data_IF_234718647882
#
_entry.id   IF_234718647882
#
_cell.length_a   1.000
_cell.length_b   1.000
_cell.length_c   1.000
_cell.angle_alpha   90.00
_cell.angle_beta   90.00
_cell.angle_gamma   90.00
#
_symmetry.space_group_name_H-M   'P 1'
#
loop_
_entity.id
_entity.type
_entity.pdbx_description
1 polymer ?
#
# COMPACT_ATOMS: atom_id res chain seq x y z
N UNK A 1 -5.37 -6.74 -10.35
CA UNK A 1 -4.76 -7.54 -10.44
C UNK A 1 -5.51 -7.71 -12.41
N UNK A 2 -4.65 -7.82 -13.08
CA UNK A 2 -4.99 -7.84 -14.78
C UNK A 2 -6.20 -9.07 -15.44
N UNK A 3 -7.05 -8.28 -15.96
CA UNK A 3 -8.05 -9.16 -16.03
C UNK A 3 -7.34 -10.44 -17.24
N UNK A 4 -6.20 -10.39 -17.80
CA UNK A 4 -5.63 -11.98 -18.42
C UNK A 4 -5.21 -12.90 -17.54
N UNK A 5 -4.67 -12.43 -16.70
CA UNK A 5 -4.13 -13.31 -15.93
C UNK A 5 -5.15 -13.82 -14.91
N UNK A 6 -6.27 -12.80 -14.97
CA UNK A 6 -8.01 -13.41 -14.43
C UNK A 6 -8.33 -15.14 -14.93
N UNK A 7 -8.11 -14.56 -16.09
CA UNK A 7 -8.47 -15.70 -17.38
C UNK A 7 -7.49 -17.32 -16.97
N UNK A 8 -6.21 -16.90 -16.73
CA UNK A 8 -5.65 -18.73 -16.49
C UNK A 8 -5.92 -19.33 -15.22
N UNK A 9 -5.67 -20.82 -15.84
CA UNK A 9 -6.47 -21.23 -14.48
C UNK A 9 -5.75 -22.02 -13.44
N UNK A 10 -6.67 -21.80 -12.10
CA UNK A 10 -5.92 -21.66 -10.45
C UNK A 10 -4.49 -21.87 -10.30
N UNK A 11 -4.23 -23.36 -10.73
CA UNK A 11 -3.22 -24.32 -11.20
C UNK A 11 -1.74 -23.60 -11.60
N UNK A 12 -2.23 -22.73 -12.75
CA UNK A 12 -1.11 -22.11 -13.58
C UNK A 12 -0.88 -20.78 -12.40
N UNK A 13 -1.29 -20.16 -11.94
CA UNK A 13 -1.35 -19.53 -10.88
C UNK A 13 -0.78 -19.70 -9.85
N UNK A 14 -0.90 -20.56 -9.08
CA UNK A 14 -0.08 -20.85 -7.93
C UNK A 14 1.55 -21.37 -8.28
N UNK A 15 1.43 -21.99 -9.38
CA UNK A 15 2.97 -22.33 -9.68
C UNK A 15 3.98 -21.60 -10.09
N UNK A 16 3.08 -20.68 -11.07
CA UNK A 16 3.76 -19.17 -11.19
C UNK A 16 4.12 -17.95 -9.26
N UNK A 17 2.91 -18.50 -8.59
CA UNK A 17 3.67 -17.40 -7.76
C UNK A 17 5.05 -17.72 -7.18
N UNK A 18 5.63 -18.59 -6.65
CA UNK A 18 6.88 -18.55 -5.78
C UNK A 18 7.87 -18.44 -7.44
N UNK A 19 7.92 -18.36 -8.31
CA UNK A 19 8.63 -18.21 -9.25
C UNK A 19 8.90 -16.50 -9.10
N UNK A 20 7.63 -15.97 -9.46
CA UNK A 20 7.36 -14.37 -9.15
C UNK A 20 8.46 -14.17 -8.38
N UNK A 21 7.89 -14.32 -6.93
CA UNK A 21 8.78 -14.13 -5.90
C UNK A 21 10.28 -14.68 -5.86
N UNK A 22 10.58 -15.42 -6.09
CA UNK A 22 12.53 -15.53 -6.79
C UNK A 22 12.80 -14.60 -7.42
N UNK A 23 11.88 -14.21 -9.03
CA UNK A 23 12.47 -13.51 -9.65
C UNK A 23 12.54 -11.91 -8.93
N UNK A 24 11.51 -11.57 -8.52
CA UNK A 24 11.50 -10.46 -7.50
C UNK A 24 12.56 -9.96 -6.83
N UNK A 25 13.00 -10.96 -5.85
CA UNK A 25 14.53 -11.24 -5.22
C UNK A 25 15.15 -11.06 -5.49
N UNK A 26 16.05 -12.00 -6.65
CA UNK A 26 17.20 -12.08 -7.19
C UNK A 26 17.56 -11.19 -8.58
N UNK A 27 16.12 -10.72 -9.15
CA UNK A 27 16.19 -9.88 -10.21
C UNK A 27 15.67 -8.72 -10.51
N UNK A 28 15.46 -8.07 -9.46
CA UNK A 28 14.55 -7.07 -9.47
C UNK A 28 14.72 -6.46 -10.86
N UNK A 29 15.70 -5.41 -10.79
CA UNK A 29 15.49 -4.81 -12.15
C UNK A 29 14.87 -5.54 -13.78
N UNK A 30 15.75 -6.74 -13.89
CA UNK A 30 14.81 -7.66 -14.87
C UNK A 30 13.12 -7.85 -14.49
N UNK A 31 12.78 -8.26 -13.54
CA UNK A 31 11.37 -8.17 -13.14
C UNK A 31 10.73 -6.77 -13.34
N UNK A 32 11.32 -5.60 -13.25
CA UNK A 32 10.51 -4.14 -13.03
C UNK A 32 10.52 -4.54 -14.79
N UNK A 33 11.95 -4.61 -15.47
CA UNK A 33 11.95 -4.08 -17.05
C UNK A 33 10.51 -4.90 -18.16
N UNK A 34 10.55 -6.43 -17.22
CA UNK A 34 9.08 -7.08 -17.87
C UNK A 34 8.05 -6.64 -17.62
N UNK A 35 7.31 -6.26 -16.32
CA UNK A 35 6.44 -5.73 -16.10
C UNK A 35 6.35 -4.26 -16.13
N UNK A 36 7.09 -3.70 -16.75
CA UNK A 36 6.79 -2.33 -17.40
C UNK A 36 6.38 -2.67 -18.98
N UNK A 37 6.86 -3.65 -19.31
CA UNK A 37 6.65 -4.02 -21.02
C UNK A 37 5.02 -4.86 -20.94
N UNK A 38 5.07 -5.52 -20.07
CA UNK A 38 4.15 -6.43 -19.94
C UNK A 38 2.28 -5.40 -20.03
N UNK A 39 2.44 -3.90 -19.17
CA UNK A 39 1.21 -3.15 -18.84
C UNK A 39 1.56 -2.30 -19.78
N UNK A 40 2.79 -1.59 -20.06
CA UNK A 40 2.82 -0.23 -21.12
C UNK A 40 2.99 -0.75 -22.88
N UNK A 41 3.08 -1.83 -22.93
CA UNK A 41 3.77 -1.97 -24.38
C UNK A 41 5.16 -1.70 -25.06
N UNK A 42 5.49 -1.11 -24.13
CA UNK A 42 7.32 -0.22 -24.43
C UNK A 42 8.81 -1.25 -23.72
N UNK A 43 9.64 -1.08 -24.42
CA UNK A 43 10.83 -1.12 -22.98
C UNK A 43 11.04 -0.15 -22.17
N UNK A 44 11.24 -0.61 -21.40
CA UNK A 44 11.81 0.34 -20.12
C UNK A 44 13.36 0.43 -20.02
N UNK A 45 13.70 2.07 -20.55
CA UNK A 45 14.79 2.30 -20.76
C UNK A 45 14.92 2.76 -19.07
N UNK A 46 16.03 2.71 -18.49
CA UNK A 46 16.50 2.95 -17.52
C UNK A 46 17.49 4.18 -17.32
N UNK A 47 18.66 3.77 -18.59
CA UNK A 47 20.09 4.39 -19.19
C UNK A 47 19.72 5.73 -19.29
N UNK A 48 18.39 6.05 -20.34
CA UNK A 48 18.15 7.16 -20.75
C UNK A 48 16.30 7.22 -20.72
N UNK A 49 16.12 7.42 -19.25
CA UNK A 49 14.71 7.20 -19.32
C UNK A 49 13.79 8.48 -19.72
N UNK A 50 12.73 8.48 -20.99
CA UNK A 50 12.17 9.50 -21.73
C UNK A 50 10.84 10.09 -21.00
N UNK A 51 10.12 8.98 -21.16
CA UNK A 51 8.89 8.93 -20.84
C UNK A 51 8.91 9.12 -19.00
N UNK A 52 7.19 9.77 -18.70
CA UNK A 52 7.35 10.17 -17.18
C UNK A 52 6.72 8.49 -16.34
N UNK A 53 6.67 7.33 -17.00
CA UNK A 53 6.69 6.70 -16.51
C UNK A 53 8.04 5.36 -16.16
N UNK A 54 8.83 5.73 -17.48
CA UNK A 54 10.55 5.21 -17.08
C UNK A 54 10.81 5.95 -16.21
N UNK A 55 10.92 7.62 -15.98
CA UNK A 55 11.27 8.27 -14.96
C UNK A 55 11.00 7.44 -13.87
N UNK A 56 9.63 7.06 -13.26
CA UNK A 56 8.76 6.78 -12.16
C UNK A 56 9.74 5.69 -11.77
N UNK A 57 9.95 4.57 -12.65
CA UNK A 57 10.76 3.16 -12.44
C UNK A 57 12.19 3.47 -12.11
N UNK A 58 12.63 4.54 -12.81
CA UNK A 58 14.07 4.87 -12.36
C UNK A 58 13.37 5.54 -11.02
N UNK A 59 13.25 5.93 -10.58
CA UNK A 59 13.19 6.57 -9.13
C UNK A 59 13.08 5.40 -7.79
N UNK A 60 11.80 5.00 -8.41
CA UNK A 60 11.61 3.69 -7.54
C UNK A 60 12.38 2.25 -7.57
N UNK A 61 13.93 2.63 -8.56
CA UNK A 61 14.54 1.70 -8.38
C UNK A 61 15.81 2.13 -8.00
N UNK A 62 16.31 3.15 -8.10
CA UNK A 62 17.80 3.91 -7.52
C UNK A 62 17.41 4.94 -6.49
N UNK A 63 16.63 5.93 -6.38
CA UNK A 63 16.67 6.77 -5.86
C UNK A 63 15.53 6.70 -4.46
N UNK A 64 14.24 6.26 -4.32
CA UNK A 64 13.65 6.16 -3.56
C UNK A 64 13.73 5.16 -2.59
N UNK A 65 14.78 4.07 -2.84
CA UNK A 65 15.07 3.12 -1.94
C UNK A 65 15.70 3.93 -0.78
N UNK A 66 16.76 4.80 -0.85
CA UNK A 66 17.63 5.29 -0.79
C UNK A 66 17.30 6.95 0.07
N UNK A 67 16.09 7.79 -0.11
CA UNK A 67 15.72 8.85 0.47
C UNK A 67 14.33 8.28 1.56
N UNK A 68 15.24 8.82 2.98
CA UNK A 68 14.18 9.01 3.76
C UNK A 68 13.00 9.33 3.91
N UNK A 69 12.86 10.59 2.84
CA UNK A 69 11.78 11.89 2.90
C UNK A 69 11.25 10.69 2.02
N UNK A 70 11.14 10.14 1.24
CA UNK A 70 10.41 9.68 0.50
C UNK A 70 9.39 8.24 1.10
N UNK A 71 9.73 7.53 2.30
CA UNK A 71 9.89 6.61 3.28
C UNK A 71 8.71 7.61 4.40
N UNK A 72 9.48 8.53 4.54
CA UNK A 72 8.32 9.54 5.44
C UNK A 72 7.01 9.87 4.76
N UNK A 73 7.30 10.34 3.67
CA UNK A 73 5.94 10.64 2.98
C UNK A 73 5.20 9.21 2.40
N UNK A 74 5.31 8.55 2.07
CA UNK A 74 5.15 6.76 1.90
C UNK A 74 3.72 6.31 3.25
N UNK A 75 4.77 6.34 4.08
CA UNK A 75 3.82 6.17 5.89
C UNK A 75 2.60 7.35 5.90
N UNK A 76 1.41 6.47 5.94
CA UNK A 76 0.62 7.31 6.60
C UNK A 76 0.24 8.23 7.47
N UNK A 77 1.36 7.46 8.71
CA UNK A 77 1.48 8.03 9.80
C UNK A 77 2.10 9.35 9.90
N UNK A 78 3.59 8.92 9.05
CA UNK A 78 4.15 10.02 9.39
C UNK A 78 4.19 10.99 8.76
N UNK A 79 3.81 10.90 7.84
CA UNK A 79 3.49 12.09 6.52
C UNK A 79 2.64 12.99 7.08
N UNK A 80 1.90 12.89 8.18
CA UNK A 80 1.36 13.52 8.81
C UNK A 80 2.06 14.75 9.58
N UNK A 81 2.58 14.55 9.84
CA UNK A 81 4.17 15.47 10.96
C UNK A 81 4.43 16.35 9.92
N UNK A 82 4.99 15.99 8.46
CA UNK A 82 5.34 16.41 7.35
C UNK A 82 4.19 17.27 6.86
N UNK A 83 2.88 17.54 6.90
CA UNK A 83 2.18 18.25 6.67
C UNK A 83 1.74 18.84 7.38
N UNK A 84 1.95 19.09 8.89
CA UNK A 84 2.01 19.69 9.80
C UNK A 84 2.97 20.55 10.03
N UNK A 85 4.01 20.35 9.49
CA UNK A 85 5.44 21.19 9.70
C UNK A 85 5.35 21.88 8.40
N UNK A 86 4.77 21.71 7.81
CA UNK A 86 4.78 22.97 6.31
C UNK A 86 3.23 23.40 6.56
N UNK A 87 2.76 23.41 7.21
CA UNK A 87 1.52 24.45 7.41
C UNK A 87 0.01 23.90 6.57
N UNK A 88 0.24 22.52 5.77
CA UNK A 88 -0.28 21.66 5.34
C UNK A 88 -1.95 20.59 6.12
N UNK A 89 -1.36 21.41 7.11
CA UNK A 89 -2.42 20.21 8.09
C UNK A 89 -3.94 20.46 7.76
N UNK A 90 -4.63 21.48 7.35
CA UNK A 90 -5.58 21.49 6.90
C UNK A 90 -5.95 20.64 5.76
N UNK A 91 -5.24 19.88 5.08
CA UNK A 91 -5.48 18.91 4.10
C UNK A 91 -5.60 17.48 5.06
N UNK A 92 -5.11 17.41 5.60
CA UNK A 92 -5.06 15.65 6.45
C UNK A 92 -7.04 15.53 6.90
N UNK A 93 -7.25 14.26 6.61
CA UNK A 93 -8.21 13.47 7.27
C UNK A 93 -7.71 13.54 8.48
N UNK A 94 -9.35 13.90 9.32
CA UNK A 94 -9.58 13.48 10.65
C UNK A 94 -8.97 12.24 11.10
N UNK A 95 -7.77 12.15 12.08
CA UNK A 95 -7.36 10.89 12.92
C UNK A 95 -8.11 10.53 13.89
N UNK A 96 -8.46 8.94 14.31
CA UNK A 96 -9.17 8.99 15.35
C UNK A 96 -7.90 7.82 16.24
N UNK A 97 -6.63 8.32 15.49
CA UNK A 97 -5.40 7.57 16.31
C UNK A 97 -5.10 6.47 15.31
N UNK A 98 -4.03 5.78 16.31
CA UNK A 98 -2.71 4.54 15.21
C UNK A 98 -3.26 3.21 16.41
N UNK A 99 -2.85 2.15 15.86
CA UNK A 99 -2.26 1.02 16.82
C UNK A 99 -1.57 0.27 16.65
N UNK A 100 -0.59 -0.22 17.02
CA UNK A 100 0.27 -1.36 16.27
C UNK A 100 -0.48 -2.51 15.86
N UNK A 101 -1.48 -3.18 17.04
CA UNK A 101 -2.03 -4.32 16.39
C UNK A 101 -3.84 -4.11 16.32
N UNK A 102 -4.26 -4.96 15.67
CA UNK A 102 -5.86 -5.31 15.54
C UNK A 102 -6.72 -4.71 17.05
N UNK A 103 -5.87 -5.79 17.46
CA UNK A 103 -6.46 -5.90 19.08
C UNK A 103 -6.94 -5.04 19.94
N UNK A 104 -5.27 -3.82 20.08
CA UNK A 104 -5.77 -2.46 20.79
C UNK A 104 -6.68 -1.89 20.27
N UNK A 105 -7.37 -2.04 19.09
CA UNK A 105 -8.60 -0.97 18.33
C UNK A 105 -9.93 -1.28 19.51
N UNK A 106 -10.32 -0.52 20.15
CA UNK A 106 -11.49 -0.19 20.81
C UNK A 106 -12.70 0.11 19.62
N UNK A 107 -13.45 -0.60 18.99
CA UNK A 107 -14.27 -0.73 18.21
C UNK A 107 -16.00 -0.29 19.11
N UNK A 108 -16.11 0.33 20.31
CA UNK A 108 -17.05 0.77 21.26
C UNK A 108 -17.28 1.87 20.64
N UNK A 109 -15.54 2.27 21.11
CA UNK A 109 -15.46 4.01 21.32
C UNK A 109 -15.34 4.75 20.17
N UNK A 110 -14.90 3.93 18.64
CA UNK A 110 -15.59 4.35 17.29
C UNK A 110 -16.64 4.74 17.25
N UNK A 111 -16.73 5.67 16.12
CA UNK A 111 -18.10 5.96 15.48
C UNK A 111 -18.73 5.15 14.59
N UNK A 112 -19.27 5.54 14.12
CA UNK A 112 -20.58 3.97 13.34
C UNK A 112 -19.62 3.78 11.78
N UNK A 113 -19.21 5.16 11.68
CA UNK A 113 -18.31 4.65 10.33
C UNK A 113 -16.76 5.48 10.49
N UNK A 114 -15.71 4.76 9.48
CA UNK A 114 -14.32 5.01 9.90
C UNK A 114 -13.62 3.75 8.87
N UNK A 115 -12.36 4.17 8.93
CA UNK A 115 -11.50 3.45 7.71
C UNK A 115 -10.13 3.22 8.44
N UNK A 116 -9.99 1.66 8.11
CA UNK A 116 -8.47 1.50 8.97
C UNK A 116 -7.35 1.16 7.98
N UNK A 117 -6.73 1.67 7.91
CA UNK A 117 -5.19 1.44 6.65
C UNK A 117 -4.50 1.17 7.17
N UNK A 118 -3.44 0.15 7.15
CA UNK A 118 -2.25 0.16 7.45
C UNK A 118 -0.89 1.36 6.82
N UNK A 119 -0.24 1.34 7.60
CA UNK A 119 0.29 2.91 7.41
C UNK A 119 1.69 3.02 5.76
N UNK A 120 2.20 1.34 6.07
CA UNK A 120 3.57 0.73 5.37
C UNK A 120 2.92 0.43 3.67
N UNK A 121 1.73 0.33 3.49
CA UNK A 121 1.27 0.05 2.01
C UNK A 121 -0.10 0.41 1.53
N UNK A 122 0.09 0.03 0.18
CA UNK A 122 -1.33 0.28 -0.86
C UNK A 122 -1.91 -0.68 -1.02
N UNK A 123 -3.69 -0.05 -0.79
CA UNK A 123 -4.75 -1.10 -0.67
C UNK A 123 -4.77 -1.78 0.28
N UNK A 124 -4.36 -1.60 1.08
CA UNK A 124 -4.22 -2.17 2.65
C UNK A 124 -5.53 -1.75 3.65
N UNK A 125 -6.75 -1.44 3.50
CA UNK A 125 -7.64 -0.47 4.12
C UNK A 125 -8.93 -1.41 4.22
N UNK A 126 -9.38 -1.01 5.75
CA UNK A 126 -11.09 -1.45 5.50
C UNK A 126 -11.82 -0.32 5.68
N UNK A 127 -12.79 -0.06 4.87
CA UNK A 127 -13.62 0.91 5.06
C UNK A 127 -14.95 0.07 5.99
N UNK A 128 -15.35 0.98 7.16
CA UNK A 128 -16.66 0.41 8.04
C UNK A 128 -17.43 1.72 7.50
N UNK A 129 -18.62 0.82 7.06
CA UNK A 129 -20.05 1.81 7.13
C UNK A 129 -20.91 1.54 7.96
N UNK A 130 -20.86 0.26 8.77
CA UNK A 130 -21.61 -0.08 9.92
C UNK A 130 -20.62 -0.58 11.00
N UNK A 131 -20.53 -0.30 11.66
CA UNK A 131 -19.46 -1.23 12.58
C UNK A 131 -20.17 -2.59 13.59
N UNK A 132 -21.48 -2.65 13.49
CA UNK A 132 -22.42 -3.48 13.95
C UNK A 132 -22.37 -4.68 13.25
N UNK A 133 -22.64 -4.66 12.02
CA UNK A 133 -21.77 -5.66 10.68
C UNK A 133 -20.48 -6.12 10.98
N UNK A 134 -19.69 -5.71 11.40
CA UNK A 134 -18.25 -6.01 11.52
C UNK A 134 -17.81 -7.16 12.12
N UNK A 135 -17.20 -8.25 11.22
CA UNK A 135 -16.51 -9.69 11.74
C UNK A 135 -15.45 -9.57 12.08
N UNK A 136 -15.08 -9.17 13.32
CA UNK A 136 -13.92 -8.42 14.17
C UNK A 136 -12.72 -10.05 13.82
N UNK A 137 -13.42 -11.33 13.57
CA UNK A 137 -12.50 -12.14 14.50
C UNK A 137 -11.93 -12.40 12.23
N UNK A 138 -12.28 -12.04 11.02
CA UNK A 138 -12.01 -11.98 10.04
C UNK A 138 -10.84 -10.91 9.59
N UNK A 139 -11.28 -9.66 10.56
CA UNK A 139 -10.53 -8.33 10.19
C UNK A 139 -9.42 -8.95 10.82
N UNK A 140 -9.74 -9.21 12.07
CA UNK A 140 -8.14 -9.47 12.84
C UNK A 140 -7.41 -10.38 12.35
N UNK A 141 -8.09 -11.47 11.13
CA UNK A 141 -6.89 -12.01 10.69
C UNK A 141 -6.39 -11.59 9.63
N UNK A 142 -6.97 -10.65 8.17
CA UNK A 142 -6.90 -9.78 7.63
C UNK A 142 -5.54 -8.56 8.08
N UNK A 143 -5.94 -8.31 9.05
CA UNK A 143 -4.48 -7.07 9.79
C UNK A 143 -3.35 -7.82 9.64
N UNK A 144 -3.60 -9.32 11.02
CA UNK A 144 -2.74 -9.69 11.10
C UNK A 144 -1.92 -10.39 9.99
N UNK A 145 -2.50 -10.64 8.90
CA UNK A 145 -1.49 -10.41 7.77
C UNK A 145 -0.78 -9.40 6.82
N UNK A 146 -1.75 -8.21 7.21
CA UNK A 146 -0.85 -7.27 6.50
C UNK A 146 0.48 -6.91 7.24
N UNK A 147 0.13 -6.26 8.23
CA UNK A 147 1.08 -5.75 9.26
C UNK A 147 2.41 -6.90 9.43
N UNK A 148 2.23 -8.00 8.58
CA UNK A 148 3.52 -8.81 8.70
C UNK A 148 3.90 -9.10 7.23
N UNK A 149 3.32 -8.83 6.31
CA UNK A 149 3.80 -8.45 4.62
C UNK A 149 4.61 -6.93 4.43
N UNK A 150 5.88 -7.05 4.30
CA UNK A 150 6.58 -6.38 3.29
C UNK A 150 6.33 -6.13 2.05
N UNK A 151 5.88 -4.98 1.91
CA UNK A 151 4.74 -4.25 0.83
C UNK A 151 6.15 -4.09 -0.48
N UNK A 152 6.87 -3.35 0.70
CA UNK A 152 8.07 -2.90 -0.18
C UNK A 152 9.09 -3.96 -1.15
N UNK A 153 9.34 -5.11 -0.53
CA UNK A 153 9.80 -6.25 -1.05
C UNK A 153 8.60 -6.74 -2.05
N UNK A 154 7.34 -7.08 -1.52
CA UNK A 154 6.58 -7.68 -2.49
C UNK A 154 6.37 -7.54 -3.85
N UNK A 155 6.00 -5.40 -3.26
CA UNK A 155 5.84 -4.62 -5.28
C UNK A 155 7.33 -4.34 -5.31
N UNK A 156 8.52 -4.48 -4.98
CA UNK A 156 9.84 -4.19 -5.37
C UNK A 156 9.87 -1.97 -5.23
N UNK A 157 9.11 -1.69 -4.49
CA UNK A 157 8.92 -0.28 -4.10
C UNK A 157 9.25 -0.06 -2.44
N UNK A 158 11.05 -0.59 -2.59
CA UNK A 158 12.06 -0.64 -1.16
C UNK A 158 11.56 0.39 -0.51
N UNK A 159 10.92 1.81 -0.58
CA UNK A 159 11.35 2.71 0.17
C UNK A 159 9.76 2.36 1.36
N UNK A 160 8.95 1.04 1.02
CA UNK A 160 8.17 0.73 2.28
C UNK A 160 8.50 0.25 2.83
N UNK A 161 9.87 -0.51 2.56
CA UNK A 161 10.07 -1.71 3.61
C UNK A 161 10.75 -1.40 4.76
N UNK A 162 11.25 0.45 5.23
CA UNK A 162 11.74 0.54 6.58
C UNK A 162 10.49 1.57 6.83
N UNK A 163 9.11 1.20 6.75
CA UNK A 163 8.03 1.87 7.23
C UNK A 163 7.63 0.61 8.41
N UNK A 164 7.47 1.02 10.00
CA UNK A 164 7.27 0.20 10.36
C UNK A 164 5.81 -0.26 10.71
N UNK A 165 5.38 -1.19 10.64
CA UNK A 165 4.00 -1.78 10.19
C UNK A 165 2.97 -0.96 11.37
N UNK A 166 1.90 -0.12 10.83
CA UNK A 166 0.70 0.16 12.13
C UNK A 166 -0.70 0.51 11.42
N UNK A 167 -1.38 0.26 12.23
CA UNK A 167 -2.89 0.40 11.99
C UNK A 167 -3.71 2.39 12.24
N UNK A 168 -3.85 3.11 11.07
CA UNK A 168 -4.50 3.89 11.23
C UNK A 168 -5.52 3.95 11.18
N UNK A 169 -6.53 4.93 11.95
CA UNK A 169 -7.87 4.69 12.23
C UNK A 169 -8.48 6.62 11.52
N UNK A 170 -8.71 6.75 10.75
CA UNK A 170 -9.54 7.90 10.20
C UNK A 170 -10.77 7.61 10.13
N UNK A 171 -11.51 9.23 9.67
CA UNK A 171 -12.90 9.22 9.95
C UNK A 171 -13.45 8.94 8.38
N UNK A 172 -14.39 8.62 8.23
CA UNK A 172 -14.90 8.13 7.04
C UNK A 172 -15.40 9.68 6.59
N UNK A 173 -14.94 10.00 5.26
CA UNK A 173 -15.54 10.79 4.87
C UNK A 173 -16.80 11.48 3.89
N UNK A 174 -17.09 10.22 3.10
CA UNK A 174 -18.19 9.85 1.89
C UNK A 174 -19.44 9.79 2.65
N UNK A 175 -20.65 9.60 1.62
CA UNK A 175 -21.76 9.49 1.62
C UNK A 175 -22.01 8.32 1.47
N UNK A 176 -22.40 7.13 2.65
CA UNK A 176 -22.91 5.60 1.91
C UNK A 176 -21.84 5.12 1.61
N UNK A 177 -21.79 5.17 -0.11
CA UNK A 177 -21.05 3.70 -0.26
C UNK A 177 -20.17 4.83 -1.35
N UNK A 178 -20.51 5.53 -1.79
CA UNK A 178 -20.10 7.09 -2.68
C UNK A 178 -18.58 7.27 -2.23
N UNK A 179 -17.34 7.62 -3.34
CA UNK A 179 -16.55 8.58 -3.20
C UNK A 179 -16.73 9.61 -2.76
N UNK A 180 -16.44 10.44 -1.45
CA UNK A 180 -16.07 11.50 -1.69
C UNK A 180 -15.27 12.40 -2.49
N UNK A 181 -15.74 13.24 -3.14
CA UNK A 181 -15.80 13.98 -4.14
C UNK A 181 -15.27 15.36 -3.37
#
# INVERSE_FOLDING_TARGET
MNPKFRKLAPLVRIIFAPLRAIMRSFFPITYVKWQYRYLTRHRLNLKHPRRYTEKLQYLRLFVYPYDPEVSRCADRIRVRNYLIENGLEKYLIPSLGYVEQFQQIDIGALPNQFVLKCNHACAFNQVVLDKATLNSRLLKHKFKKWLKTDYGKRTIERHYSNIIPKILIEEYLGEGNTLPI
#
